data_IF_353460754717
#
_entry.id   IF_353460754717
#
_cell.length_a   1.000
_cell.length_b   1.000
_cell.length_c   1.000
_cell.angle_alpha   90.00
_cell.angle_beta   90.00
_cell.angle_gamma   90.00
#
_symmetry.space_group_name_H-M   'P 1'
#
loop_
_entity.id
_entity.type
_entity.pdbx_description
1 polymer ?
#
# COMPACT_ATOMS: atom_id res chain seq x y z
N UNK A 1 -17.48 -5.09 29.11
CA UNK A 1 -16.88 -6.47 28.55
C UNK A 1 -17.57 -7.17 27.32
N UNK A 2 -17.76 -6.05 26.18
CA UNK A 2 -18.53 -6.15 25.44
C UNK A 2 -18.35 -6.93 23.46
N UNK A 3 -18.37 -7.74 23.65
CA UNK A 3 -17.72 -8.68 22.40
C UNK A 3 -19.27 -8.85 21.31
N UNK A 4 -19.25 -7.46 19.87
CA UNK A 4 -19.97 -7.94 19.49
C UNK A 4 -19.57 -9.04 18.14
N UNK A 5 -19.88 -10.35 17.42
CA UNK A 5 -19.73 -10.97 16.97
C UNK A 5 -20.69 -10.80 15.75
N UNK A 6 -20.46 -10.55 14.84
CA UNK A 6 -21.10 -10.73 13.76
C UNK A 6 -20.55 -11.63 12.88
N UNK A 7 -21.13 -12.64 12.62
CA UNK A 7 -21.25 -14.32 11.93
C UNK A 7 -21.67 -13.47 10.24
N UNK A 8 -20.59 -13.13 9.80
CA UNK A 8 -20.67 -12.97 8.13
C UNK A 8 -20.94 -14.39 7.87
N UNK A 9 -21.85 -14.78 7.00
CA UNK A 9 -22.35 -15.96 6.80
C UNK A 9 -21.71 -16.46 5.16
N UNK A 10 -20.91 -17.88 5.81
CA UNK A 10 -19.98 -18.71 4.81
C UNK A 10 -19.88 -19.00 3.47
N UNK A 11 -21.45 -18.35 2.57
CA UNK A 11 -21.74 -18.45 1.07
C UNK A 11 -20.60 -17.49 0.85
N UNK A 12 -19.67 -16.37 1.11
CA UNK A 12 -19.36 -15.71 0.59
C UNK A 12 -17.88 -15.83 -0.23
N UNK A 13 -16.99 -17.35 0.46
CA UNK A 13 -15.88 -17.83 -0.23
C UNK A 13 -15.49 -18.63 -1.44
N UNK A 14 -15.39 -18.18 -1.90
CA UNK A 14 -14.91 -18.94 -3.63
C UNK A 14 -13.74 -19.00 -3.56
N UNK A 15 -12.77 -20.09 -3.43
CA UNK A 15 -11.65 -20.14 -3.40
C UNK A 15 -11.40 -21.47 -3.52
N UNK A 16 -11.12 -22.48 -4.75
CA UNK A 16 -10.62 -23.66 -4.79
C UNK A 16 -9.61 -24.14 -4.18
N UNK A 17 -8.65 -23.33 -3.86
CA UNK A 17 -7.25 -23.64 -3.55
C UNK A 17 -6.90 -23.43 -1.37
N UNK A 18 -8.38 -23.28 -0.98
CA UNK A 18 -7.17 -22.92 0.24
C UNK A 18 -8.33 -22.00 1.23
N UNK A 19 -8.24 -22.26 2.96
CA UNK A 19 -9.44 -21.73 3.53
C UNK A 19 -8.44 -21.16 4.53
N UNK A 20 -7.56 -20.43 3.93
CA UNK A 20 -6.46 -19.36 4.81
C UNK A 20 -6.49 -18.04 4.42
N UNK A 21 -6.39 -17.38 5.52
CA UNK A 21 -6.03 -15.69 4.91
C UNK A 21 -5.01 -15.48 4.75
N UNK A 22 -4.57 -14.44 3.65
CA UNK A 22 -3.33 -13.60 3.73
C UNK A 22 -3.16 -12.50 4.56
N UNK A 23 -2.14 -12.37 5.35
CA UNK A 23 -1.84 -11.23 6.21
C UNK A 23 -0.31 -10.18 5.67
N UNK A 24 -0.62 -9.48 5.60
CA UNK A 24 0.62 -8.45 5.15
C UNK A 24 1.03 -7.48 6.00
N UNK A 25 2.37 -7.73 6.06
CA UNK A 25 2.56 -6.01 7.11
C UNK A 25 3.55 -5.50 6.32
N UNK A 26 3.20 -4.21 6.44
CA UNK A 26 3.67 -2.76 5.43
C UNK A 26 3.82 -1.42 6.36
N UNK A 27 4.56 -0.63 6.05
CA UNK A 27 4.67 0.52 6.48
C UNK A 27 3.71 1.65 5.85
N UNK A 28 2.92 2.31 6.92
CA UNK A 28 1.70 3.34 6.47
C UNK A 28 1.88 3.69 5.02
N UNK A 29 3.08 4.48 4.69
CA UNK A 29 3.19 5.21 3.21
C UNK A 29 3.77 3.92 2.07
N UNK A 30 3.35 2.43 2.65
CA UNK A 30 3.60 1.71 1.19
C UNK A 30 2.42 1.09 1.44
N UNK A 31 2.34 -0.13 -0.07
CA UNK A 31 1.26 -0.68 -0.80
C UNK A 31 1.75 -2.00 -0.43
N UNK A 32 0.64 -2.64 0.28
CA UNK A 32 1.30 -4.06 0.54
C UNK A 32 1.28 -5.08 -1.06
N UNK A 33 2.01 -5.80 -0.84
CA UNK A 33 2.96 -6.48 -2.61
C UNK A 33 3.12 -7.72 -2.24
N UNK A 34 2.90 -8.41 -2.98
CA UNK A 34 3.62 -9.85 -3.04
C UNK A 34 4.58 -10.12 -2.35
N UNK A 35 5.80 -9.01 -2.44
CA UNK A 35 7.29 -8.74 -1.78
C UNK A 35 7.04 -8.47 -0.46
N UNK A 36 6.45 -8.17 0.18
CA UNK A 36 5.79 -7.68 1.56
C UNK A 36 5.70 -9.33 2.15
N UNK A 37 6.04 -9.38 3.92
CA UNK A 37 6.49 -10.07 4.36
C UNK A 37 4.91 -10.69 4.13
N UNK A 38 4.47 -12.11 4.05
CA UNK A 38 3.15 -12.79 4.01
C UNK A 38 2.85 -13.79 5.06
N UNK A 39 2.10 -13.63 5.37
CA UNK A 39 1.54 -15.17 6.87
C UNK A 39 0.23 -15.42 6.29
N UNK A 40 -0.01 -16.68 6.28
CA UNK A 40 -1.21 -17.60 6.21
C UNK A 40 -1.71 -17.46 7.47
N UNK A 41 -2.87 -17.27 7.68
CA UNK A 41 -3.65 -17.79 9.05
C UNK A 41 -5.14 -18.36 8.65
N UNK A 42 -4.71 -19.66 9.18
CA UNK A 42 -5.67 -20.98 8.53
C UNK A 42 -7.18 -20.43 9.30
N UNK A 43 -8.16 -20.82 8.62
CA UNK A 43 -9.65 -20.69 8.56
C UNK A 43 -9.80 -21.20 10.29
N UNK A 44 -10.39 -20.69 11.18
CA UNK A 44 -10.66 -21.01 12.24
C UNK A 44 -9.96 -21.22 13.53
N UNK A 45 -9.30 -20.47 13.37
CA UNK A 45 -7.98 -20.38 14.64
C UNK A 45 -7.69 -18.81 14.08
N UNK A 46 -7.28 -19.00 15.98
CA UNK A 46 -7.00 -17.58 16.34
C UNK A 46 -5.46 -17.19 16.06
N UNK A 47 -5.44 -16.48 15.89
CA UNK A 47 -3.58 -16.24 15.14
C UNK A 47 -3.16 -14.49 15.98
N UNK A 48 -2.30 -14.71 16.66
CA UNK A 48 -1.29 -13.84 17.37
C UNK A 48 -0.11 -13.41 16.67
N UNK A 49 -0.50 -12.48 16.47
CA UNK A 49 0.95 -11.62 15.50
C UNK A 49 1.50 -10.40 16.38
N UNK A 50 2.83 -10.65 17.15
CA UNK A 50 3.98 -9.89 17.09
C UNK A 50 4.32 -8.84 16.11
N UNK A 51 4.61 -7.61 16.46
CA UNK A 51 4.99 -6.51 15.42
C UNK A 51 6.49 -6.10 16.15
N UNK A 52 7.60 -6.51 15.65
CA UNK A 52 8.39 -5.38 15.78
C UNK A 52 9.13 -5.14 14.83
N UNK A 53 8.87 -3.23 14.76
CA UNK A 53 9.11 -2.40 13.92
C UNK A 53 10.22 -1.53 14.29
N UNK A 54 11.68 -2.10 13.53
CA UNK A 54 13.11 -1.33 13.32
C UNK A 54 12.91 -0.16 12.10
N UNK A 55 12.50 1.12 12.65
CA UNK A 55 12.36 1.92 12.14
C UNK A 55 13.96 2.70 11.65
N UNK A 56 14.36 3.03 10.46
CA UNK A 56 15.65 3.88 10.17
C UNK A 56 15.33 5.46 9.69
N UNK A 57 15.28 6.51 10.39
CA UNK A 57 15.38 7.32 10.29
C UNK A 57 16.48 8.67 9.29
N UNK A 58 16.59 9.39 8.49
CA UNK A 58 17.25 10.03 7.75
C UNK A 58 18.03 11.21 8.53
N UNK A 59 19.04 11.41 8.91
CA UNK A 59 19.86 12.13 9.60
C UNK A 59 19.45 13.39 8.84
N UNK A 60 19.23 14.73 9.99
CA UNK A 60 18.96 16.15 9.51
C UNK A 60 20.20 17.06 8.40
N UNK A 61 21.08 16.13 8.71
CA UNK A 61 22.19 16.53 7.77
C UNK A 61 21.78 16.61 6.53
N UNK A 62 20.89 15.37 6.13
CA UNK A 62 20.73 15.00 5.30
C UNK A 62 19.63 16.00 3.91
N UNK A 63 19.36 16.68 4.66
CA UNK A 63 18.00 17.68 4.19
C UNK A 63 18.74 18.76 3.77
N UNK A 64 20.09 19.12 4.15
CA UNK A 64 21.07 19.84 3.36
C UNK A 64 21.30 19.75 1.54
N UNK A 65 21.65 18.50 1.54
CA UNK A 65 21.57 18.65 -0.08
C UNK A 65 20.28 18.63 -0.84
N UNK A 66 20.19 19.02 -2.24
CA UNK A 66 19.14 19.27 -2.81
C UNK A 66 18.86 17.81 -3.20
N UNK A 67 17.51 17.80 -3.54
CA UNK A 67 17.09 16.32 -4.43
C UNK A 67 17.28 15.79 -5.40
N UNK A 68 17.97 16.53 -6.68
CA UNK A 68 18.65 16.33 -7.80
C UNK A 68 19.92 15.23 -7.33
N UNK A 69 20.98 15.77 -6.06
CA UNK A 69 21.92 15.03 -5.91
C UNK A 69 21.59 13.79 -4.98
N UNK A 70 20.25 14.06 -3.81
CA UNK A 70 20.17 12.78 -3.44
C UNK A 70 19.20 11.78 -4.08
N UNK A 71 18.58 12.13 -5.21
CA UNK A 71 17.92 11.25 -6.18
C UNK A 71 16.63 11.01 -5.85
N UNK A 72 16.20 11.09 -4.23
CA UNK A 72 14.95 11.41 -3.18
C UNK A 72 14.70 12.40 -3.62
N UNK A 73 12.77 12.19 -2.98
CA UNK A 73 12.46 13.32 -1.98
C UNK A 73 12.31 13.64 -0.81
N UNK A 74 11.95 14.81 0.41
CA UNK A 74 11.79 14.31 1.25
C UNK A 74 10.05 14.57 1.14
N UNK A 75 9.23 14.39 2.56
CA UNK A 75 7.85 14.77 2.46
C UNK A 75 7.61 16.36 2.10
N UNK A 76 6.65 16.60 1.58
CA UNK A 76 6.82 17.77 0.94
C UNK A 76 7.36 18.63 0.17
N UNK A 77 8.74 18.01 -0.61
CA UNK A 77 9.30 18.52 -1.68
C UNK A 77 8.92 18.30 -2.88
N UNK A 78 7.87 16.83 -2.87
CA UNK A 78 7.28 16.63 -4.00
C UNK A 78 5.68 16.39 -4.02
N UNK A 79 4.58 17.34 -4.33
CA UNK A 79 3.34 17.06 -4.09
C UNK A 79 3.31 15.87 -5.59
N UNK A 80 2.46 14.67 -4.47
CA UNK A 80 1.70 14.12 -5.75
C UNK A 80 0.29 14.16 -5.73
N UNK A 81 -0.32 13.55 -7.27
CA UNK A 81 -1.49 14.38 -7.17
C UNK A 81 -2.84 12.84 -6.96
N UNK A 82 -2.28 11.35 -6.79
CA UNK A 82 -3.21 11.08 -6.01
C UNK A 82 -2.88 10.29 -4.67
N UNK A 83 -2.03 10.70 -4.15
CA UNK A 83 -1.91 10.47 -2.78
C UNK A 83 -1.52 11.15 -1.80
N UNK A 84 -1.70 11.21 -0.60
CA UNK A 84 -1.13 12.63 0.38
C UNK A 84 0.10 12.62 0.50
N UNK A 85 0.64 11.48 0.95
CA UNK A 85 2.34 11.32 1.30
C UNK A 85 3.55 11.17 0.27
N UNK A 86 4.05 11.52 0.11
CA UNK A 86 5.53 11.26 -0.63
C UNK A 86 6.17 10.09 -0.23
N UNK A 87 5.95 8.36 -1.40
CA UNK A 87 6.25 7.65 -0.94
C UNK A 87 7.34 7.17 -2.08
N UNK A 88 8.13 6.47 -2.46
CA UNK A 88 8.62 6.18 -3.88
C UNK A 88 7.63 5.07 -4.36
N UNK A 89 6.79 4.32 -3.36
CA UNK A 89 5.76 3.69 -3.90
C UNK A 89 4.88 4.34 -4.60
N UNK A 90 4.15 5.16 -3.72
CA UNK A 90 3.21 5.79 -4.42
C UNK A 90 3.68 7.08 -5.70
N UNK A 91 4.97 7.30 -5.97
CA UNK A 91 5.88 8.27 -6.92
C UNK A 91 5.49 7.12 -8.33
N UNK A 92 5.83 6.04 -7.92
CA UNK A 92 6.25 4.96 -9.03
C UNK A 92 4.50 4.69 -9.62
N UNK A 93 3.75 4.16 -8.60
CA UNK A 93 2.45 4.39 -9.12
C UNK A 93 1.93 5.30 -9.80
N UNK A 94 2.02 6.54 -9.46
CA UNK A 94 1.56 7.90 -9.82
C UNK A 94 2.00 7.60 -11.54
N UNK A 95 2.82 7.58 -11.43
CA UNK A 95 4.02 7.30 -12.50
C UNK A 95 3.04 6.76 -13.84
N UNK A 96 2.74 5.42 -13.50
CA UNK A 96 2.03 4.57 -14.59
C UNK A 96 0.74 4.40 -14.39
N UNK A 97 0.00 5.41 -13.18
CA UNK A 97 -1.40 6.07 -13.82
C UNK A 97 -1.33 7.02 -14.67
N UNK A 98 -0.60 8.19 -14.78
CA UNK A 98 0.10 9.01 -15.78
C UNK A 98 0.14 8.68 -16.87
N UNK A 99 1.03 7.77 -16.91
CA UNK A 99 1.43 6.59 -18.01
C UNK A 99 -0.13 6.53 -18.73
N UNK A 100 -0.81 5.49 -17.73
CA UNK A 100 -1.73 5.08 -18.64
C UNK A 100 -3.15 5.89 -19.04
N UNK A 101 -3.53 6.77 -18.02
CA UNK A 101 -4.30 8.00 -18.36
C UNK A 101 -4.14 8.41 -20.05
N UNK A 102 -2.71 9.16 -20.05
CA UNK A 102 -2.10 9.80 -21.28
C UNK A 102 -3.02 8.59 -22.58
N UNK A 103 -2.16 7.35 -21.91
CA UNK A 103 -2.66 6.52 -23.17
C UNK A 103 -4.22 5.91 -23.59
N UNK A 104 -4.88 6.32 -22.35
CA UNK A 104 -6.25 5.78 -22.48
C UNK A 104 -7.27 7.01 -23.22
N UNK A 105 -6.59 8.20 -23.01
CA UNK A 105 -6.76 9.20 -23.55
C UNK A 105 -6.80 9.39 -24.95
N UNK A 106 -5.82 8.95 -24.93
CA UNK A 106 -4.99 8.74 -26.90
C UNK A 106 -6.19 7.85 -27.56
N UNK A 107 -6.71 6.74 -26.67
CA UNK A 107 -7.38 5.69 -27.43
C UNK A 107 -8.83 5.95 -27.10
N UNK A 108 -9.69 7.10 -26.36
CA UNK A 108 -10.71 7.39 -26.13
C UNK A 108 -11.85 6.89 -25.07
N UNK A 109 -10.90 6.08 -24.13
CA UNK A 109 -11.95 5.39 -23.37
C UNK A 109 -11.98 6.27 -22.07
N UNK A 110 -12.97 6.89 -21.73
CA UNK A 110 -13.30 7.60 -20.08
C UNK A 110 -13.33 6.81 -18.81
N UNK A 111 -12.56 7.05 -18.32
CA UNK A 111 -12.37 6.21 -16.68
C UNK A 111 -13.40 7.91 -15.87
N UNK A 112 -13.68 6.75 -15.45
CA UNK A 112 -15.52 7.25 -14.34
C UNK A 112 -14.51 7.60 -13.17
N UNK A 113 -13.92 8.56 -12.32
CA UNK A 113 -13.27 8.79 -10.91
C UNK A 113 -14.71 8.30 -9.85
N UNK A 114 -14.40 7.50 -9.20
CA UNK A 114 -15.42 7.38 -7.91
C UNK A 114 -14.98 8.48 -7.02
N UNK A 115 -15.28 9.53 -6.95
CA UNK A 115 -15.17 10.55 -5.68
C UNK A 115 -16.11 9.83 -4.43
#
# INVERSE_FOLDING_TARGET
MFAFYNRIPLSFFCNPFGREFRMFTHIYNDIPTIFHTEKFISWNNDAIAEIDANLYTTSESMCRYSSDVRRCYFEGERKLQFFKSYSKAFCSLECIANHALKNVDALGFQWQEHK
#
